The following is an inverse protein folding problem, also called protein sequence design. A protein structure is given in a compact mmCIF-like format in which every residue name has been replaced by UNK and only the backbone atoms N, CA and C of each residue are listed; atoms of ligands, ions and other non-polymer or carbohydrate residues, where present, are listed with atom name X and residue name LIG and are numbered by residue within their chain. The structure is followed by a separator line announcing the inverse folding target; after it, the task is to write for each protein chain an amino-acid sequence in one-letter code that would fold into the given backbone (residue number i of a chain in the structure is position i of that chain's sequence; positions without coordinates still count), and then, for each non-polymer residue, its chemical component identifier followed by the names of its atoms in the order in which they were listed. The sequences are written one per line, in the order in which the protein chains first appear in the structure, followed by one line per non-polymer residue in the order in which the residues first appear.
data_IF_927043372388
#
_entry.id   IF_927043372388
#
_cell.length_a   1.000
_cell.length_b   1.000
_cell.length_c   1.000
_cell.angle_alpha   90.00
_cell.angle_beta   90.00
_cell.angle_gamma   90.00
#
_symmetry.space_group_name_H-M   'P 1'
#
loop_
_entity.id
_entity.type
_entity.pdbx_description
1 polymer ?
#
# COMPACT_ATOMS: atom_id res chain seq x y z
N UNK A 1 -24.54 13.33 -2.42
CA UNK A 1 -23.84 14.26 -1.70
C UNK A 1 -23.35 13.65 -0.74
N UNK A 2 -24.16 12.71 0.20
CA UNK A 2 -23.60 11.77 1.32
C UNK A 2 -22.47 11.13 1.35
N UNK A 3 -22.69 10.09 -0.21
CA UNK A 3 -22.07 9.13 -0.91
C UNK A 3 -20.43 9.93 -1.17
N UNK A 4 -20.54 10.96 -1.56
CA UNK A 4 -19.42 11.06 -1.89
C UNK A 4 -18.16 11.60 -0.72
N UNK A 5 -18.92 12.41 -0.20
CA UNK A 5 -18.54 12.49 1.19
C UNK A 5 -17.76 11.58 2.32
N UNK A 6 -18.80 10.25 2.18
CA UNK A 6 -18.14 9.05 3.01
C UNK A 6 -16.91 8.64 2.11
N UNK A 7 -16.79 8.66 0.88
CA UNK A 7 -16.00 8.31 0.00
C UNK A 7 -14.54 8.98 -0.19
N UNK A 8 -14.94 10.39 0.21
CA UNK A 8 -13.65 11.07 0.03
C UNK A 8 -12.95 11.06 1.79
N UNK A 9 -13.55 11.09 2.90
CA UNK A 9 -13.37 10.88 4.27
C UNK A 9 -12.82 8.75 4.06
N UNK A 10 -12.90 8.31 3.80
CA UNK A 10 -12.57 6.68 3.54
C UNK A 10 -11.20 6.93 2.89
N UNK A 11 -10.93 7.56 1.79
CA UNK A 11 -10.14 7.71 1.05
C UNK A 11 -9.44 8.82 1.81
N UNK A 12 -9.54 9.89 2.87
CA UNK A 12 -8.28 9.78 3.81
C UNK A 12 -7.87 9.91 4.85
N UNK A 13 -8.57 9.08 5.54
CA UNK A 13 -8.61 7.87 6.52
C UNK A 13 -7.47 7.15 6.18
N UNK A 14 -7.20 6.41 4.45
CA UNK A 14 -6.65 5.19 4.44
C UNK A 14 -4.92 5.77 3.98
N UNK A 15 -5.39 7.32 3.78
CA UNK A 15 -4.04 7.93 3.22
C UNK A 15 -3.54 8.62 4.48
N UNK A 16 -4.13 8.35 5.70
CA UNK A 16 -3.73 8.90 6.94
C UNK A 16 -3.26 8.13 7.92
N UNK A 17 -3.60 6.48 7.36
CA UNK A 17 -2.67 5.56 8.38
C UNK A 17 -1.84 4.74 7.18
N UNK A 18 -1.93 5.24 6.45
CA UNK A 18 -0.62 5.14 5.15
C UNK A 18 0.50 5.77 5.43
N UNK A 19 -0.04 6.62 5.79
CA UNK A 19 1.40 8.11 6.13
C UNK A 19 2.05 7.49 7.83
N UNK A 20 1.10 7.33 8.45
CA UNK A 20 1.35 6.69 10.36
C UNK A 20 2.30 5.42 10.14
N UNK A 21 1.79 4.18 9.21
CA UNK A 21 2.66 3.68 9.19
C UNK A 21 4.03 3.44 8.35
N UNK A 22 4.04 4.20 7.49
CA UNK A 22 4.94 4.77 6.52
C UNK A 22 6.14 5.69 6.80
N UNK A 23 6.07 6.15 8.28
CA UNK A 23 6.72 6.98 9.07
C UNK A 23 7.38 5.63 9.80
N UNK A 24 6.41 5.01 11.06
CA UNK A 24 6.69 4.49 12.33
C UNK A 24 7.50 3.34 11.25
N UNK A 25 7.24 2.85 10.27
CA UNK A 25 8.34 1.88 9.35
C UNK A 25 9.60 1.98 8.95
N UNK A 26 9.69 3.14 8.67
CA UNK A 26 10.85 3.89 8.13
C UNK A 26 11.52 4.38 9.29
N UNK A 27 11.40 4.69 10.23
CA UNK A 27 12.12 4.91 11.66
C UNK A 27 12.79 3.41 12.08
N UNK A 28 11.38 2.85 12.20
CA UNK A 28 12.08 1.42 12.11
C UNK A 28 13.18 0.93 11.92
N UNK A 29 13.25 0.88 10.38
CA UNK A 29 14.40 0.15 9.16
C UNK A 29 15.54 1.66 9.42
N UNK A 30 15.58 2.76 10.28
CA UNK A 30 16.63 3.71 9.83
C UNK A 30 17.44 3.18 10.98
N UNK A 31 16.41 3.09 11.77
CA UNK A 31 17.37 2.47 13.60
C UNK A 31 17.82 1.05 13.68
N UNK A 32 17.24 0.06 12.86
CA UNK A 32 17.54 -1.18 12.61
C UNK A 32 19.44 -0.82 11.94
N UNK A 33 19.70 0.25 10.55
CA UNK A 33 21.04 0.23 10.04
C UNK A 33 22.03 0.63 11.89
N UNK A 34 21.33 1.32 12.63
CA UNK A 34 22.24 1.45 13.52
C UNK A 34 22.37 0.62 14.74
N UNK A 35 21.67 -0.28 15.39
CA UNK A 35 21.75 -1.34 15.73
C UNK A 35 21.43 -2.75 15.77
N UNK A 36 22.25 -3.49 15.43
CA UNK A 36 22.18 -4.86 14.50
C UNK A 36 21.32 -6.26 15.45
N UNK A 37 20.94 -5.69 16.60
CA UNK A 37 19.40 -6.59 17.42
C UNK A 37 18.47 -6.12 16.88
N UNK A 38 18.16 -5.32 16.45
CA UNK A 38 16.86 -4.88 15.93
C UNK A 38 16.18 -6.03 15.04
N UNK A 39 14.92 -6.58 15.59
CA UNK A 39 14.78 -7.74 15.01
C UNK A 39 13.57 -7.23 13.52
N UNK A 40 14.01 -8.12 12.73
CA UNK A 40 13.03 -7.70 11.28
C UNK A 40 11.73 -7.31 11.85
N UNK A 41 11.23 -6.53 10.74
CA UNK A 41 9.91 -5.79 10.97
C UNK A 41 8.95 -6.77 10.45
N UNK A 42 8.00 -7.83 11.37
CA UNK A 42 6.94 -8.59 11.06
C UNK A 42 6.06 -7.95 9.92
N UNK A 43 6.69 -7.87 8.85
CA UNK A 43 5.72 -7.39 7.72
C UNK A 43 4.08 -8.36 7.69
N UNK A 44 3.82 -9.40 7.75
CA UNK A 44 2.38 -9.61 7.74
C UNK A 44 1.86 -9.51 8.95
N UNK A 45 2.26 -9.37 10.21
CA UNK A 45 1.69 -8.79 11.54
C UNK A 45 1.42 -7.22 11.06
N UNK A 46 1.71 -6.34 10.62
CA UNK A 46 1.31 -4.98 9.89
C UNK A 46 0.86 -5.37 9.10
N UNK A 47 0.23 -5.96 7.47
CA UNK A 47 -0.12 -6.08 6.76
C UNK A 47 -1.50 -6.66 7.16
N UNK A 48 -1.51 -7.47 8.42
CA UNK A 48 -3.01 -8.27 9.07
C UNK A 48 -3.36 -6.86 9.80
N UNK A 49 -2.75 -6.15 10.37
CA UNK A 49 -3.48 -4.92 10.92
C UNK A 49 -3.73 -4.03 10.62
N UNK A 50 -3.39 -3.40 9.25
CA UNK A 50 -3.96 -2.70 8.06
C UNK A 50 -4.83 -2.94 8.08
N UNK A 51 -5.16 -4.02 7.33
CA UNK A 51 -6.57 -4.81 7.18
C UNK A 51 -7.50 -4.76 8.12
N UNK A 52 -7.58 -5.50 9.26
CA UNK A 52 -8.55 -5.07 10.04
C UNK A 52 -8.73 -3.54 10.64
N UNK A 53 -7.70 -2.90 10.65
CA UNK A 53 -8.48 -1.18 10.79
C UNK A 53 -8.77 -0.67 9.27
N UNK A 54 -8.81 -1.45 8.04
CA UNK A 54 -9.78 -0.24 6.93
C UNK A 54 -10.85 -0.90 7.34
N UNK A 55 -11.00 -2.33 7.80
CA UNK A 55 -12.05 -3.41 7.65
C UNK A 55 -13.35 -2.69 8.88
N UNK A 56 -12.70 -2.41 9.77
CA UNK A 56 -13.27 -2.02 11.16
C UNK A 56 -13.89 -0.47 10.80
N UNK A 57 -13.11 0.53 10.27
CA UNK A 57 -13.34 1.83 10.01
C UNK A 57 -14.56 1.60 8.93
N UNK A 58 -14.54 0.76 7.80
CA UNK A 58 -15.37 0.78 6.45
C UNK A 58 -16.61 0.05 7.72
N UNK A 59 -16.92 -1.16 8.50
CA UNK A 59 -17.92 -1.22 9.03
C UNK A 59 -18.80 -0.34 10.05
N UNK A 60 -17.97 0.90 11.00
CA UNK A 60 -18.34 1.64 11.80
C UNK A 60 -19.15 2.76 10.45
N UNK A 61 -18.88 3.16 9.44
CA UNK A 61 -19.23 3.88 8.45
C UNK A 61 -20.57 3.31 7.62
N UNK A 62 -20.33 2.22 7.54
CA UNK A 62 -21.09 1.47 6.53
C UNK A 62 -22.62 0.24 6.95
N UNK A 63 -22.09 -0.03 9.00
CA UNK A 63 -22.29 -1.06 8.72
C UNK A 63 -22.06 -2.71 8.03
N UNK A 64 -22.57 -3.66 8.15
CA UNK A 64 -22.23 -5.05 7.19
C UNK A 64 -22.59 -5.09 6.79
N UNK A 65 -22.15 -4.11 5.08
CA UNK A 65 -22.76 -4.58 3.79
C UNK A 65 -21.65 -4.75 2.71
N UNK A 66 -22.30 -5.01 1.26
CA UNK A 66 -21.05 -5.63 0.55
C UNK A 66 -20.01 -4.26 0.08
N UNK A 67 -20.63 -3.51 0.80
CA UNK A 67 -20.59 -1.73 0.30
C UNK A 67 -19.15 -1.68 1.59
N UNK A 68 -19.57 -2.20 2.27
CA UNK A 68 -18.15 -2.39 3.21
C UNK A 68 -16.96 -3.02 2.86
N UNK A 69 -17.26 -4.09 2.18
CA UNK A 69 -16.12 -4.59 1.36
C UNK A 69 -15.15 -3.83 0.38
N UNK A 70 -16.59 -2.96 -0.35
CA UNK A 70 -15.82 -2.47 -1.47
C UNK A 70 -14.61 -1.71 -0.92
N UNK A 71 -15.63 -0.53 -0.12
CA UNK A 71 -14.98 0.69 0.48
C UNK A 71 -13.48 0.24 1.73
N UNK A 72 -13.75 -1.26 2.32
CA UNK A 72 -11.83 -1.63 3.00
C UNK A 72 -11.20 -2.05 1.59
N UNK A 73 -11.66 -2.13 0.66
CA UNK A 73 -10.79 -2.75 -0.98
C UNK A 73 -10.01 -0.81 -1.42
N UNK A 74 -11.12 -0.03 -0.95
CA UNK A 74 -10.48 1.47 -1.88
C UNK A 74 -9.84 1.87 -1.07
N UNK A 75 -10.00 1.82 0.37
CA UNK A 75 -9.18 1.96 2.03
C UNK A 75 -7.68 1.45 1.90
N UNK A 76 -7.99 0.80 1.57
CA UNK A 76 -6.51 -0.47 1.74
C UNK A 76 -5.67 -0.08 0.47
N UNK A 77 -6.03 0.17 -1.20
CA UNK A 77 -5.11 0.43 -1.95
C UNK A 77 -5.07 2.24 -1.78
N UNK A 78 -5.63 3.24 -0.93
CA UNK A 78 -4.95 4.69 -0.56
C UNK A 78 -4.11 4.66 0.31
N UNK A 79 -4.13 4.07 1.34
CA UNK A 79 -3.09 3.46 2.70
C UNK A 79 -1.90 2.95 1.60
N UNK A 80 -2.11 1.57 0.93
CA UNK A 80 -0.68 1.08 0.53
C UNK A 80 0.08 2.29 -0.38
N UNK A 81 -0.65 2.97 -1.12
CA UNK A 81 0.19 4.02 -2.01
C UNK A 81 0.74 5.17 -1.38
N UNK A 82 0.08 5.65 -0.59
CA UNK A 82 1.17 6.58 0.78
C UNK A 82 1.79 5.63 1.22
N UNK A 83 1.60 4.48 2.06
CA UNK A 83 2.63 3.93 2.87
C UNK A 83 3.90 3.85 2.00
N UNK A 84 3.89 3.80 0.84
CA UNK A 84 5.20 3.09 -0.17
C UNK A 84 5.72 4.27 -0.41
N UNK A 85 5.45 5.50 -0.65
CA UNK A 85 5.69 7.21 -0.55
C UNK A 85 6.34 7.45 0.71
N UNK A 86 5.42 7.70 1.48
CA UNK A 86 6.27 8.15 3.09
C UNK A 86 7.35 6.99 3.41
N UNK A 87 6.74 5.65 3.38
CA UNK A 87 8.38 5.04 3.45
C UNK A 87 9.44 4.73 2.91
N UNK A 88 9.19 5.08 1.31
CA UNK A 88 10.48 5.64 0.94
C UNK A 88 11.25 6.53 0.94
N UNK A 89 10.46 7.83 1.41
CA UNK A 89 10.98 8.85 1.40
C UNK A 89 11.95 8.91 2.92
N UNK A 90 10.78 8.34 4.14
CA UNK A 90 11.88 8.05 5.25
C UNK A 90 13.12 7.18 5.58
N UNK A 91 13.32 6.22 4.62
CA UNK A 91 14.69 5.28 4.48
C UNK A 91 15.53 5.85 3.49
N UNK A 92 14.90 7.83 2.79
CA UNK A 92 16.37 7.80 1.82
C UNK A 92 15.86 7.15 0.66
N UNK A 93 14.79 6.47 0.26
CA UNK A 93 15.09 6.16 -0.83
C UNK A 93 13.86 6.90 -2.16
N UNK A 94 14.27 6.56 -3.52
CA UNK A 94 13.27 7.81 -4.49
C UNK A 94 11.93 7.20 -4.13
N UNK A 95 10.74 7.59 -4.33
CA UNK A 95 9.60 7.98 -3.90
C UNK A 95 9.17 6.51 -4.69
N UNK A 96 9.50 6.12 -6.12
CA UNK A 96 8.85 5.07 -7.00
C UNK A 96 10.40 3.91 -6.62
N UNK A 97 11.01 3.55 -5.60
CA UNK A 97 12.15 2.69 -5.27
C UNK A 97 10.58 1.42 -4.80
N UNK A 98 11.08 0.32 -5.32
CA UNK A 98 9.97 -0.97 -5.75
C UNK A 98 11.18 -2.05 -4.90
N UNK A 99 11.89 -1.63 -4.30
CA UNK A 99 12.73 -3.02 -3.25
C UNK A 99 14.34 -3.18 -4.55
N UNK A 100 15.20 -3.91 -4.14
CA UNK A 100 16.21 -4.44 -5.27
C UNK A 100 16.04 -5.02 -6.19
N UNK A 101 16.42 -4.92 -7.32
CA UNK A 101 16.53 -5.96 -8.56
C UNK A 101 15.73 -7.51 -8.37
N UNK A 102 15.93 -7.78 -9.33
CA UNK A 102 15.31 -9.56 -9.41
C UNK A 102 16.93 -10.69 -8.66
N UNK A 103 17.91 -9.89 -9.23
CA UNK A 103 18.87 -11.09 -8.80
C UNK A 103 19.74 -10.45 -7.88
N UNK A 104 19.52 -9.37 -6.97
CA UNK A 104 19.53 -8.92 -5.51
C UNK A 104 18.40 -9.57 -4.15
N UNK A 105 17.18 -10.05 -5.19
CA UNK A 105 16.20 -10.34 -3.85
C UNK A 105 16.24 -11.38 -2.96
N UNK A 106 16.59 -11.03 -1.56
CA UNK A 106 16.18 -12.05 -0.34
C UNK A 106 14.80 -12.63 -0.70
N UNK A 107 14.75 -14.02 -0.07
CA UNK A 107 12.99 -14.78 0.28
C UNK A 107 12.38 -14.05 1.30
N UNK A 108 12.74 -12.53 1.92
CA UNK A 108 11.84 -12.26 3.05
C UNK A 108 11.69 -10.67 2.29
N UNK A 109 11.81 -10.42 0.93
CA UNK A 109 11.61 -9.34 -0.10
C UNK A 109 9.94 -9.40 -0.29
N UNK A 110 9.48 -8.25 -0.52
CA UNK A 110 8.26 -7.82 -0.39
C UNK A 110 7.54 -8.99 -2.02
N UNK A 111 6.83 -9.88 -1.86
CA UNK A 111 6.24 -10.86 -3.14
C UNK A 111 5.71 -9.83 -4.20
N UNK A 112 5.13 -8.59 -3.43
CA UNK A 112 4.38 -7.57 -4.54
C UNK A 112 5.34 -7.13 -5.26
N UNK A 113 6.50 -6.79 -4.77
CA UNK A 113 7.04 -5.61 -5.68
C UNK A 113 8.06 -7.09 -6.37
N UNK A 114 7.95 -8.07 -5.91
CA UNK A 114 8.92 -8.70 -6.57
C UNK A 114 7.42 -9.21 -7.79
N UNK A 115 6.73 -9.74 -8.13
CA UNK A 115 5.52 -9.53 -8.74
C UNK A 115 5.86 -8.64 -9.77
N UNK A 116 5.68 -7.08 -9.37
CA UNK A 116 5.82 -6.10 -10.23
C UNK A 116 6.99 -5.64 -11.20
N UNK A 117 8.33 -6.34 -10.62
CA UNK A 117 9.31 -6.68 -11.14
C UNK A 117 9.49 -7.67 -12.41
N UNK A 118 8.96 -8.94 -12.20
CA UNK A 118 8.57 -10.09 -13.10
C UNK A 118 7.70 -9.37 -14.20
N UNK A 119 6.71 -8.25 -13.88
CA UNK A 119 5.90 -8.09 -15.22
C UNK A 119 6.47 -6.98 -15.95
N UNK A 120 7.30 -6.02 -15.51
CA UNK A 120 8.40 -4.98 -15.69
C UNK A 120 9.32 -5.83 -16.69
N UNK A 121 10.06 -6.86 -16.65
CA UNK A 121 11.06 -7.77 -17.06
C UNK A 121 10.03 -8.42 -18.06
N UNK A 122 9.04 -9.02 -18.09
CA UNK A 122 8.18 -9.67 -18.73
C UNK A 122 7.84 -8.76 -20.34
N UNK A 123 7.94 -7.50 -19.62
CA UNK A 123 7.62 -6.35 -20.76
C UNK A 123 8.25 -6.12 -21.41
N UNK A 124 10.06 -6.41 -20.92
CA UNK A 124 10.68 -5.48 -21.39
C UNK A 124 11.43 -4.45 -21.48
N UNK A 125 10.62 -3.67 -19.94
CA UNK A 125 10.88 -2.32 -19.53
C UNK A 125 11.73 -2.55 -18.53
N UNK A 126 12.99 -2.40 -19.12
CA UNK A 126 14.51 -1.49 -18.13
C UNK A 126 14.72 -0.62 -17.16
N UNK A 127 13.45 0.08 -17.33
CA UNK A 127 13.10 1.14 -16.63
C UNK A 127 13.63 0.87 -15.02
N UNK A 128 14.07 1.50 -14.45
CA UNK A 128 14.35 1.06 -12.81
C UNK A 128 12.72 1.92 -12.56
N UNK A 129 12.01 2.60 -12.93
CA UNK A 129 10.65 3.02 -12.50
C UNK A 129 9.82 2.58 -12.95
N UNK A 130 10.00 1.26 -14.49
CA UNK A 130 8.30 0.94 -14.38
C UNK A 130 7.51 -0.31 -13.42
N UNK A 131 8.64 -0.68 -12.45
CA UNK A 131 7.74 -1.90 -11.93
C UNK A 131 6.56 -0.94 -11.02
N UNK A 132 7.18 0.29 -10.35
CA UNK A 132 6.30 1.34 -9.63
C UNK A 132 5.04 1.86 -10.65
N UNK A 133 5.39 2.20 -11.84
CA UNK A 133 4.45 2.88 -12.51
C UNK A 133 3.33 1.48 -12.68
N UNK A 134 4.06 0.13 -12.88
CA UNK A 134 2.98 -0.42 -13.11
C UNK A 134 2.14 -1.02 -12.27
N UNK A 135 2.26 -1.17 -11.05
CA UNK A 135 2.04 -1.17 -9.18
C UNK A 135 1.05 0.42 -9.61
N UNK A 136 1.62 1.40 -9.47
CA UNK A 136 0.70 2.58 -9.28
C UNK A 136 -0.28 2.33 -10.36
N UNK A 137 -0.21 2.30 -11.92
CA UNK A 137 -1.33 2.24 -12.37
C UNK A 137 -2.21 0.89 -12.55
N UNK A 138 -2.26 -0.70 -11.86
CA UNK A 138 -2.79 -1.45 -11.62
C UNK A 138 -3.77 -1.03 -9.93
N UNK A 139 -3.02 -0.43 -9.18
CA UNK A 139 -3.84 0.15 -7.90
C UNK A 139 -5.05 1.43 -8.66
N UNK A 140 -4.83 2.44 -9.47
CA UNK A 140 -5.42 3.30 -9.98
C UNK A 140 -6.51 2.58 -10.68
N UNK A 141 -6.39 1.82 -11.25
CA UNK A 141 -7.13 1.24 -12.17
C UNK A 141 -8.09 0.42 -11.20
N UNK A 142 -7.90 -0.40 -10.31
CA UNK A 142 -8.24 -1.25 -9.14
C UNK A 142 -9.28 -0.06 -8.28
N UNK A 143 -8.99 0.95 -7.75
CA UNK A 143 -9.22 1.94 -7.13
C UNK A 143 -10.31 2.45 -7.62
N UNK A 144 -10.42 2.72 -9.38
CA UNK A 144 -11.74 3.54 -10.04
C UNK A 144 -12.47 2.64 -10.40
N UNK A 145 -12.17 1.14 -10.31
CA UNK A 145 -13.06 0.17 -10.70
C UNK A 145 -14.02 -0.18 -9.53
N UNK A 146 -13.34 -0.09 -7.91
CA UNK A 146 -14.11 -0.31 -7.16
C UNK A 146 -15.07 0.64 -6.82
N UNK A 147 -14.62 1.91 -6.92
CA UNK A 147 -15.45 2.98 -6.88
C UNK A 147 -16.57 3.10 -8.08
N UNK A 148 -16.30 2.56 -9.17
CA UNK A 148 -17.86 2.28 -10.27
C UNK A 148 -18.62 1.32 -10.04
N UNK A 149 -17.91 0.45 -8.70
CA UNK A 149 -18.97 -0.53 -8.41
C UNK A 149 -19.66 -0.35 -7.60
N UNK A 150 -19.36 0.14 -6.13
CA UNK A 150 -19.44 1.43 -5.85
C UNK A 150 -20.99 1.98 -5.87
N UNK A 151 -20.52 2.80 -6.84
CA UNK A 151 -21.42 4.17 -7.34
C UNK A 151 -22.48 3.61 -8.29
N UNK A 152 -22.76 2.38 -8.79
CA UNK A 152 -23.69 1.73 -9.95
C UNK A 152 -24.42 0.26 -9.06
N UNK A 153 -24.05 -0.70 -8.63
CA UNK A 153 -24.53 -1.28 -7.89
C UNK A 153 -25.01 -1.04 -6.26
#
# INVERSE_FOLDING_TARGET
MFEFMVTLSILAFGSLVGFLFGEFESDRVTQSFHSPKSKKLPHGKLLTARIIICLLVSCATLGYTRDTLLMTAVMMVSLTTTHRLIFNRGVGKPYWYMGPPLDHRDKDDSKYDTAMHLIASGLHLFNRKAPFWIAASLEAIAAVWLLYIFFTF
#
